data_IF_592507873858
#
_entry.id   IF_592507873858
#
_cell.length_a   1.000
_cell.length_b   1.000
_cell.length_c   1.000
_cell.angle_alpha   90.00
_cell.angle_beta   90.00
_cell.angle_gamma   90.00
#
_symmetry.space_group_name_H-M   'P 1'
#
loop_
_entity.id
_entity.type
_entity.pdbx_description
1 polymer ?
#
# COMPACT_ATOMS: atom_id res chain seq x y z
N UNK A 1 13.89 19.62 3.50
CA UNK A 1 14.05 19.62 5.12
C UNK A 1 14.48 18.39 5.50
N UNK A 2 14.68 17.99 6.59
CA UNK A 2 15.40 16.56 6.86
C UNK A 2 14.89 15.67 7.08
N UNK A 3 14.41 14.31 6.44
CA UNK A 3 13.44 13.22 6.15
C UNK A 3 13.48 12.79 7.85
N UNK A 4 11.81 12.20 8.23
CA UNK A 4 11.74 11.50 9.56
C UNK A 4 12.38 10.01 9.44
N UNK A 5 13.60 10.02 10.35
CA UNK A 5 13.86 9.02 10.51
C UNK A 5 12.87 7.82 10.96
N UNK A 6 12.08 7.01 9.80
CA UNK A 6 11.12 6.66 9.81
C UNK A 6 11.02 5.52 8.84
N UNK A 7 10.45 4.82 9.10
CA UNK A 7 10.35 3.23 7.67
C UNK A 7 9.01 3.10 7.54
N UNK A 8 8.42 3.22 6.21
CA UNK A 8 7.06 3.25 5.77
C UNK A 8 7.11 1.63 5.22
N UNK A 9 6.33 0.97 4.77
CA UNK A 9 5.82 0.28 3.49
C UNK A 9 4.50 0.91 3.46
N UNK A 10 4.82 0.72 2.04
CA UNK A 10 3.66 1.60 1.22
C UNK A 10 3.13 0.22 0.55
N UNK A 11 1.58 0.30 0.63
CA UNK A 11 0.94 -0.84 -0.63
C UNK A 11 0.42 -0.16 -1.84
N UNK A 12 0.49 -0.20 -2.89
CA UNK A 12 0.70 0.78 -3.74
C UNK A 12 0.36 -0.16 -5.05
N UNK A 13 -0.62 0.44 -6.46
CA UNK A 13 -0.74 -0.02 -7.51
C UNK A 13 0.70 0.78 -8.24
N UNK A 14 1.02 -0.07 -9.43
CA UNK A 14 2.20 0.84 -10.31
C UNK A 14 1.46 1.36 -11.12
N UNK A 15 0.61 0.70 -11.98
CA UNK A 15 -0.54 1.43 -13.35
C UNK A 15 -1.31 1.42 -12.33
N UNK A 16 -2.44 2.53 -13.16
CA UNK A 16 -3.51 3.48 -12.95
C UNK A 16 -4.60 2.22 -13.17
N UNK A 17 -5.31 2.02 -12.32
CA UNK A 17 -6.56 0.90 -11.97
C UNK A 17 -5.52 -0.80 -12.27
N UNK A 18 -4.44 -1.14 -12.06
CA UNK A 18 -3.54 -1.86 -12.54
C UNK A 18 -3.60 -2.30 -13.84
N UNK A 19 -3.56 -0.90 -14.86
CA UNK A 19 -3.65 -1.60 -16.20
C UNK A 19 -2.79 -0.44 -16.60
N UNK A 20 -1.31 -1.25 -17.33
CA UNK A 20 0.00 -0.81 -17.72
C UNK A 20 -0.45 -0.13 -19.37
N UNK A 21 -1.55 -0.11 -19.79
CA UNK A 21 -1.96 0.70 -20.56
C UNK A 21 -2.57 2.40 -20.82
N UNK A 22 -2.86 2.27 -19.47
CA UNK A 22 -3.42 3.65 -18.83
C UNK A 22 -2.36 4.77 -18.23
N UNK A 23 -1.07 4.04 -18.08
CA UNK A 23 0.08 4.83 -17.77
C UNK A 23 0.48 4.57 -16.31
N UNK A 24 1.59 5.38 -15.79
CA UNK A 24 2.06 5.04 -14.20
C UNK A 24 1.08 5.24 -13.36
N UNK A 25 0.26 5.14 -12.56
CA UNK A 25 -0.42 5.11 -11.19
C UNK A 25 -0.50 6.68 -10.51
N UNK A 26 -1.73 7.17 -10.39
CA UNK A 26 -1.84 8.37 -8.51
C UNK A 26 -0.37 8.38 -7.76
N UNK A 27 -0.05 6.68 -7.81
CA UNK A 27 0.67 6.28 -6.26
C UNK A 27 1.96 6.02 -6.47
N UNK A 28 2.00 5.77 -7.91
CA UNK A 28 3.60 5.79 -8.34
C UNK A 28 3.95 7.03 -8.80
N UNK A 29 3.50 8.12 -9.20
CA UNK A 29 3.44 9.68 -9.36
C UNK A 29 3.62 10.14 -8.56
N UNK A 30 2.76 9.98 -7.48
CA UNK A 30 2.81 11.22 -6.47
C UNK A 30 2.70 10.77 -4.97
N UNK A 31 2.03 10.00 -4.82
CA UNK A 31 2.46 9.32 -2.79
C UNK A 31 4.10 8.62 -3.11
N UNK A 32 4.41 7.36 -3.70
CA UNK A 32 6.00 7.06 -3.68
C UNK A 32 6.67 8.41 -3.55
N UNK A 33 7.12 9.50 -4.71
CA UNK A 33 7.48 10.26 -3.93
C UNK A 33 7.63 10.76 -2.72
N UNK A 34 6.04 11.50 -2.68
CA UNK A 34 6.37 12.27 -1.78
C UNK A 34 6.33 11.61 -0.39
N UNK A 35 5.74 10.44 -0.36
CA UNK A 35 6.35 9.47 1.49
C UNK A 35 8.38 9.40 1.32
N UNK A 36 8.69 8.90 0.19
CA UNK A 36 10.30 9.05 -0.28
C UNK A 36 10.99 10.03 0.16
N UNK A 37 10.49 11.36 0.05
CA UNK A 37 10.87 13.00 0.36
C UNK A 37 10.59 12.81 1.66
N UNK A 38 9.92 12.29 2.33
CA UNK A 38 9.25 12.61 3.55
C UNK A 38 9.96 11.63 4.94
N UNK A 39 10.28 10.76 4.39
CA UNK A 39 10.61 9.45 5.63
C UNK A 39 12.26 8.61 5.19
N UNK A 40 13.21 8.16 5.72
CA UNK A 40 14.45 7.71 5.62
C UNK A 40 14.14 6.16 4.51
N UNK A 41 12.96 5.78 4.85
CA UNK A 41 13.02 4.32 4.37
C UNK A 41 11.56 3.95 3.65
N UNK A 42 11.31 3.96 2.27
CA UNK A 42 10.20 3.19 2.37
C UNK A 42 10.19 1.65 1.11
N UNK A 43 9.94 1.20 2.20
CA UNK A 43 9.39 -0.36 1.18
C UNK A 43 8.07 -0.23 0.45
N UNK A 44 7.96 -0.27 -0.95
CA UNK A 44 7.07 -1.06 -1.85
C UNK A 44 6.58 -2.16 -1.89
N UNK A 45 5.23 -2.57 -1.71
CA UNK A 45 4.55 -3.90 -2.47
C UNK A 45 3.43 -3.14 -3.72
N UNK A 46 4.40 -3.12 -4.69
CA UNK A 46 3.19 -3.29 -5.63
C UNK A 46 3.10 -4.02 -6.17
N UNK A 47 1.18 -4.26 -6.10
CA UNK A 47 0.26 -5.14 -5.88
C UNK A 47 -0.31 -5.56 -7.22
N UNK A 48 -0.08 -4.76 -8.25
CA UNK A 48 -1.04 -5.07 -9.49
C UNK A 48 -1.20 -6.38 -9.90
N UNK A 49 0.53 -7.38 -9.98
CA UNK A 49 -0.08 -8.69 -9.82
C UNK A 49 -0.87 -9.95 -9.11
N UNK A 50 -0.81 -8.89 -8.12
CA UNK A 50 -1.42 -9.98 -6.75
C UNK A 50 -3.01 -9.20 -6.95
N UNK A 51 -3.70 -9.10 -7.53
CA UNK A 51 -5.18 -7.96 -7.63
C UNK A 51 -5.87 -8.98 -7.38
N UNK A 52 -5.87 -9.99 -7.98
CA UNK A 52 -6.95 -11.13 -8.05
C UNK A 52 -6.72 -12.04 -7.07
N UNK A 53 -5.61 -12.37 -6.26
CA UNK A 53 -5.20 -13.04 -5.43
C UNK A 53 -5.09 -12.69 -3.64
N UNK A 54 -6.40 -12.50 -3.06
CA UNK A 54 -6.18 -11.79 -2.33
C UNK A 54 -5.41 -12.62 -1.00
N UNK A 55 -5.26 -14.17 -1.03
CA UNK A 55 -4.39 -14.46 -0.20
C UNK A 55 -3.29 -14.51 -0.20
N UNK A 56 -2.81 -14.42 -1.71
CA UNK A 56 -1.26 -14.02 -1.66
C UNK A 56 -0.81 -13.22 -1.64
N UNK A 57 -1.81 -11.76 -1.83
CA UNK A 57 -1.63 -10.66 -1.57
C UNK A 57 -1.46 -10.31 -0.08
N UNK A 58 -2.41 -10.58 0.80
CA UNK A 58 -2.09 -10.84 2.77
C UNK A 58 -0.98 -11.14 2.53
N UNK A 59 -0.61 -12.40 2.40
CA UNK A 59 0.49 -12.94 2.72
C UNK A 59 1.93 -12.26 2.51
N UNK A 60 1.94 -11.66 1.32
CA UNK A 60 3.13 -10.34 0.94
C UNK A 60 3.12 -9.81 2.12
N UNK A 61 2.01 -9.36 2.07
CA UNK A 61 2.35 -8.12 3.14
C UNK A 61 2.77 -8.31 4.41
N UNK A 62 2.33 -9.25 4.66
CA UNK A 62 2.45 -9.78 6.40
C UNK A 62 4.02 -10.70 6.73
N UNK A 63 4.42 -11.21 5.71
CA UNK A 63 5.68 -11.34 4.74
C UNK A 63 6.55 -9.94 5.26
N UNK A 64 6.33 -8.94 4.21
CA UNK A 64 6.69 -7.78 4.14
C UNK A 64 7.08 -7.06 5.27
N UNK A 65 5.85 -6.98 6.36
CA UNK A 65 6.08 -6.20 7.32
C UNK A 65 6.72 -6.90 8.74
N UNK A 66 6.89 -8.18 8.51
CA UNK A 66 7.98 -9.14 9.97
C UNK A 66 9.07 -9.08 9.21
N UNK A 67 9.55 -8.74 8.15
CA UNK A 67 11.24 -8.28 7.77
C UNK A 67 11.26 -7.14 7.96
N UNK A 68 10.43 -5.83 8.00
CA UNK A 68 10.81 -4.76 7.50
C UNK A 68 10.70 -3.82 8.91
N UNK A 69 9.62 -4.42 9.86
CA UNK A 69 9.30 -4.02 10.87
C UNK A 69 8.66 -2.44 10.79
N UNK A 70 8.01 -2.11 9.73
CA UNK A 70 7.87 -0.45 9.83
C UNK A 70 7.25 0.41 10.80
N UNK A 71 7.63 1.48 11.09
CA UNK A 71 6.76 2.30 11.90
C UNK A 71 5.39 2.73 11.19
N UNK A 72 5.09 2.41 10.26
CA UNK A 72 3.56 2.78 9.64
C UNK A 72 3.68 1.48 8.18
N UNK A 73 2.46 1.17 7.72
CA UNK A 73 1.64 0.28 6.55
C UNK A 73 1.21 1.71 5.68
N UNK A 74 1.55 2.38 4.67
CA UNK A 74 0.31 3.05 4.12
C UNK A 74 -0.13 2.10 2.97
N UNK A 75 -1.46 2.46 3.19
CA UNK A 75 -2.40 1.82 1.80
C UNK A 75 -2.98 3.00 0.31
N UNK A 76 -3.44 2.36 -0.60
CA UNK A 76 -3.72 3.06 -1.11
C UNK A 76 -4.90 2.04 -1.99
N UNK A 77 -6.22 1.61 -0.71
CA UNK A 77 -6.38 0.38 -1.84
C UNK A 77 -7.91 0.27 -3.25
N UNK A 78 -7.51 -0.31 -3.77
CA UNK A 78 -8.07 -0.22 -4.84
C UNK A 78 -10.11 -0.96 -4.77
N UNK A 79 -10.00 -1.84 -4.23
CA UNK A 79 -11.27 -2.66 -4.07
C UNK A 79 -11.21 -3.83 -2.75
N UNK A 80 -11.57 -4.86 -3.07
CA UNK A 80 -11.67 -5.74 -1.11
C UNK A 80 -10.43 -6.72 -1.29
N UNK A 81 -9.24 -6.17 -1.15
CA UNK A 81 -7.66 -6.56 -1.75
C UNK A 81 -7.70 -7.34 -0.20
N UNK A 82 -8.10 -6.14 0.87
CA UNK A 82 -7.94 -6.55 2.39
C UNK A 82 -8.94 -6.91 3.02
N UNK A 83 -9.37 -8.40 3.90
CA UNK A 83 -10.31 -8.66 4.45
C UNK A 83 -10.65 -7.58 5.87
N UNK A 84 -11.22 -7.55 6.36
CA UNK A 84 -11.54 -6.82 7.87
C UNK A 84 -10.32 -7.32 8.96
N UNK A 85 -10.73 -8.36 9.35
CA UNK A 85 -9.99 -9.95 10.08
C UNK A 85 -8.42 -9.38 9.76
N UNK A 86 -8.10 -9.22 8.40
CA UNK A 86 -6.82 -9.26 8.07
C UNK A 86 -5.84 -7.77 8.57
N UNK A 87 -6.93 -6.90 8.57
CA UNK A 87 -6.44 -5.58 8.57
C UNK A 87 -6.09 -5.13 10.52
N UNK A 88 -7.57 -6.05 10.87
CA UNK A 88 -7.67 -5.87 12.62
C UNK A 88 -5.85 -6.69 12.81
N UNK A 89 -5.66 -7.78 12.62
CA UNK A 89 -4.91 -8.71 12.97
C UNK A 89 -3.45 -7.75 12.44
N UNK A 90 -3.05 -6.74 11.44
CA UNK A 90 -2.05 -6.34 11.27
C UNK A 90 -1.90 -4.75 11.50
N UNK A 91 -2.95 -4.12 12.11
CA UNK A 91 -2.89 -2.55 13.21
C UNK A 91 -2.64 -3.55 14.51
N UNK A 92 -2.79 -4.49 14.68
CA UNK A 92 -1.92 -4.88 15.85
C UNK A 92 -0.63 -4.95 16.36
N UNK A 93 0.12 -5.22 14.97
CA UNK A 93 1.95 -5.13 15.29
C UNK A 93 2.30 -3.90 14.81
N UNK A 94 1.69 -3.16 14.14
CA UNK A 94 1.79 -1.91 13.52
C UNK A 94 0.87 -0.61 13.05
N UNK A 95 1.30 0.47 13.57
CA UNK A 95 0.19 1.62 12.79
C UNK A 95 -0.16 1.22 11.22
N UNK A 96 -1.35 1.53 10.95
CA UNK A 96 -2.06 1.17 9.85
C UNK A 96 -2.47 2.80 8.96
N UNK A 97 -2.40 3.18 7.80
CA UNK A 97 -3.22 4.56 7.36
C UNK A 97 -3.81 4.10 5.98
N UNK A 98 -4.75 4.72 5.43
CA UNK A 98 -5.37 3.83 4.52
C UNK A 98 -6.10 5.68 3.72
N UNK A 99 -5.37 5.45 2.48
CA UNK A 99 -6.30 6.39 1.63
C UNK A 99 -7.50 6.02 0.91
N UNK A 100 -8.13 6.12 0.79
CA UNK A 100 -9.42 6.22 0.39
C UNK A 100 -9.78 7.37 -1.17
N UNK A 101 -9.21 6.51 -2.32
CA UNK A 101 -9.53 7.46 -3.81
C UNK A 101 -10.57 7.60 -3.90
N UNK A 102 -11.12 7.15 -5.01
CA UNK A 102 -11.98 6.89 -5.90
C UNK A 102 -13.10 6.39 -5.19
N UNK A 103 -14.18 6.68 -5.36
CA UNK A 103 -15.79 6.11 -4.87
C UNK A 103 -16.06 5.05 -5.63
N UNK A 104 -15.12 4.02 -5.94
CA UNK A 104 -16.22 3.17 -7.13
C UNK A 104 -17.12 2.27 -6.53
N UNK A 105 -17.20 2.12 -5.36
CA UNK A 105 -18.27 1.27 -4.84
C UNK A 105 -19.74 2.19 -4.88
N UNK A 106 -19.57 3.23 -5.57
CA UNK A 106 -21.03 4.58 -5.87
C UNK A 106 -21.73 4.04 -7.24
N UNK A 107 -20.82 3.02 -8.07
CA UNK A 107 -21.15 2.88 -9.48
C UNK A 107 -21.65 1.17 -9.46
N UNK A 108 -20.86 0.81 -8.44
CA UNK A 108 -21.91 -0.27 -8.28
C UNK A 108 -23.32 -1.10 -7.45
#
# INVERSE_FOLDING_TARGET
MAKWDKTVVAVLLQWDYAQQSRGESLEKACFYPALSESVERVEVLWYDSLLNDREALQQALQELVKRVQPDLVFFVPLAEEFSPVFLQELSRQTPTYSWFGDDQWRFD
#
